data_IF_730940794606
#
_entry.id   IF_730940794606
#
_cell.length_a   1.000
_cell.length_b   1.000
_cell.length_c   1.000
_cell.angle_alpha   90.00
_cell.angle_beta   90.00
_cell.angle_gamma   90.00
#
_symmetry.space_group_name_H-M   'P 1'
#
loop_
_entity.id
_entity.type
_entity.pdbx_description
1 polymer ?
#
# COMPACT_ATOMS: atom_id res chain seq x y z
N UNK A 1 5.15 -9.47 12.54
CA UNK A 1 5.30 -8.17 11.68
C UNK A 1 4.11 -8.48 10.91
N UNK A 2 3.46 -7.18 10.99
CA UNK A 2 1.90 -7.36 10.26
C UNK A 2 1.91 -7.74 9.21
N UNK A 3 0.82 -8.26 8.85
CA UNK A 3 0.48 -8.57 7.02
C UNK A 3 -0.56 -7.76 7.04
N UNK A 4 -0.53 -7.45 5.64
CA UNK A 4 -2.31 -7.15 4.76
C UNK A 4 -3.13 -8.46 4.88
N UNK A 5 -4.32 -8.00 4.69
CA UNK A 5 -5.33 -9.03 4.74
C UNK A 5 -4.96 -10.48 3.44
N UNK A 6 -4.95 -11.56 4.39
CA UNK A 6 -4.85 -12.76 3.35
C UNK A 6 -5.99 -13.74 3.47
N UNK A 7 -6.36 -14.71 3.14
CA UNK A 7 -6.91 -16.02 3.17
C UNK A 7 -6.35 -17.08 4.22
N UNK A 8 -6.61 -17.48 4.81
CA UNK A 8 -6.15 -19.09 5.26
C UNK A 8 -7.35 -19.99 4.61
N UNK A 9 -6.66 -21.18 4.15
CA UNK A 9 -7.01 -22.09 3.44
C UNK A 9 -7.39 -23.51 4.32
N UNK A 10 -8.28 -24.14 4.42
CA UNK A 10 -8.18 -24.94 5.62
C UNK A 10 -8.94 -26.33 4.70
N UNK A 11 -8.38 -27.20 4.21
CA UNK A 11 -8.43 -28.03 3.41
C UNK A 11 -9.24 -29.24 3.96
N UNK A 12 -10.55 -30.23 3.41
CA UNK A 12 -10.67 -31.46 4.12
C UNK A 12 -12.40 -30.68 4.46
N UNK A 13 -13.17 -31.72 5.16
CA UNK A 13 -15.24 -31.48 5.35
C UNK A 13 -15.28 -30.67 6.56
N UNK A 14 -15.66 -29.58 5.87
CA UNK A 14 -16.46 -28.82 6.97
C UNK A 14 -18.28 -28.58 6.95
N UNK A 15 -18.62 -28.81 8.42
CA UNK A 15 -19.93 -28.65 8.22
C UNK A 15 -20.23 -27.55 9.40
N UNK A 16 -21.56 -27.32 9.34
CA UNK A 16 -21.75 -26.21 10.40
C UNK A 16 -21.94 -26.13 12.00
N UNK A 17 -21.72 -27.57 12.00
CA UNK A 17 -21.46 -28.11 13.40
C UNK A 17 -20.23 -27.73 13.87
N UNK A 18 -19.12 -28.41 12.66
CA UNK A 18 -17.78 -27.83 13.19
C UNK A 18 -17.08 -26.33 13.33
N UNK A 19 -17.92 -25.65 12.28
CA UNK A 19 -17.84 -24.37 12.47
C UNK A 19 -18.54 -23.85 13.65
N UNK A 20 -19.45 -24.04 14.24
CA UNK A 20 -19.96 -23.88 15.59
C UNK A 20 -19.16 -24.04 16.69
N UNK A 21 -18.36 -25.05 16.42
CA UNK A 21 -17.90 -25.85 17.41
C UNK A 21 -16.73 -25.10 17.25
N UNK A 22 -15.66 -25.09 16.51
CA UNK A 22 -14.30 -24.74 16.34
C UNK A 22 -14.15 -22.92 15.98
N UNK A 23 -14.79 -22.83 15.41
CA UNK A 23 -14.52 -21.55 14.59
C UNK A 23 -15.59 -20.01 15.66
N UNK A 24 -16.77 -20.56 15.35
CA UNK A 24 -17.69 -19.65 16.45
C UNK A 24 -17.10 -19.63 17.86
N UNK A 25 -17.52 -20.43 18.46
CA UNK A 25 -17.22 -20.81 20.22
C UNK A 25 -15.89 -20.28 20.55
N UNK A 26 -14.77 -20.17 19.52
CA UNK A 26 -13.17 -19.56 19.81
C UNK A 26 -13.46 -18.57 20.08
N UNK A 27 -14.16 -17.95 18.87
CA UNK A 27 -14.07 -16.33 18.82
C UNK A 27 -14.90 -16.24 19.85
N UNK A 28 -16.19 -16.64 20.03
CA UNK A 28 -17.23 -15.99 21.09
C UNK A 28 -16.23 -16.06 22.57
N UNK A 29 -16.13 -17.16 23.21
CA UNK A 29 -15.20 -17.09 24.32
C UNK A 29 -14.28 -15.57 24.30
N UNK A 30 -13.47 -15.52 23.56
CA UNK A 30 -12.45 -14.77 23.23
C UNK A 30 -12.23 -13.18 23.44
N UNK A 31 -13.39 -13.28 22.41
CA UNK A 31 -13.55 -11.89 21.68
C UNK A 31 -15.27 -11.68 21.59
N UNK A 32 -16.24 -12.14 22.28
CA UNK A 32 -17.59 -11.55 22.14
C UNK A 32 -18.15 -11.72 20.82
N UNK A 33 -17.74 -12.79 19.71
CA UNK A 33 -18.59 -13.12 18.87
C UNK A 33 -19.86 -13.06 18.55
N UNK A 34 -20.30 -12.67 17.06
CA UNK A 34 -21.78 -12.56 17.03
C UNK A 34 -21.70 -13.42 15.60
N UNK A 35 -22.79 -14.40 15.00
CA UNK A 35 -22.70 -14.79 13.70
C UNK A 35 -23.73 -13.66 13.08
N UNK A 36 -23.34 -13.54 11.85
CA UNK A 36 -24.44 -12.66 11.01
C UNK A 36 -24.38 -13.43 9.46
N UNK A 37 -25.94 -13.05 8.82
CA UNK A 37 -25.23 -13.55 7.52
C UNK A 37 -24.93 -12.47 7.15
N UNK A 38 -24.13 -13.01 5.45
CA UNK A 38 -23.11 -12.01 5.05
C UNK A 38 -24.27 -11.11 4.43
N UNK A 39 -23.66 -9.67 4.39
CA UNK A 39 -24.56 -9.05 3.53
C UNK A 39 -24.48 -9.62 1.87
N UNK A 40 -23.80 -10.05 1.21
CA UNK A 40 -23.90 -10.81 -0.21
C UNK A 40 -23.96 -12.05 -0.12
N UNK A 41 -24.51 -12.49 -1.19
CA UNK A 41 -25.40 -14.13 -1.47
C UNK A 41 -23.37 -14.69 -1.53
N UNK A 42 -22.97 -15.98 -0.97
CA UNK A 42 -21.86 -16.47 -0.88
C UNK A 42 -22.13 -17.21 -2.51
N UNK A 43 -20.89 -17.30 -3.09
CA UNK A 43 -21.01 -18.84 -3.83
C UNK A 43 -21.66 -20.04 -3.58
N UNK A 44 -22.42 -20.32 -4.70
CA UNK A 44 -23.67 -21.45 -4.49
C UNK A 44 -22.57 -22.82 -4.10
N UNK A 45 -21.84 -23.37 -4.45
CA UNK A 45 -21.10 -24.12 -3.76
C UNK A 45 -20.58 -24.40 -2.03
N UNK A 46 -20.84 -22.80 -1.68
CA UNK A 46 -20.46 -22.92 -0.10
C UNK A 46 -21.68 -22.74 0.46
N UNK A 47 -21.84 -22.99 2.11
CA UNK A 47 -21.95 -21.89 3.13
C UNK A 47 -20.73 -20.99 3.51
N UNK A 48 -21.47 -19.58 3.60
CA UNK A 48 -21.23 -18.94 4.12
C UNK A 48 -21.27 -17.76 5.31
N UNK A 49 -20.38 -17.51 6.22
CA UNK A 49 -20.96 -16.84 7.60
C UNK A 49 -20.19 -15.74 7.81
N UNK A 50 -20.43 -14.50 8.30
CA UNK A 50 -20.01 -13.23 9.17
C UNK A 50 -20.09 -13.52 10.59
N UNK A 51 -18.48 -13.08 11.16
CA UNK A 51 -18.11 -13.16 12.56
C UNK A 51 -18.37 -11.93 12.52
N UNK A 52 -18.80 -10.82 13.91
CA UNK A 52 -18.30 -9.88 14.40
C UNK A 52 -18.34 -9.93 16.01
N UNK A 53 -17.55 -9.33 16.30
CA UNK A 53 -16.67 -8.98 17.74
C UNK A 53 -16.82 -8.11 18.14
N UNK A 54 -17.24 -7.92 19.19
CA UNK A 54 -17.48 -6.86 20.25
C UNK A 54 -16.40 -5.66 20.12
N UNK A 55 -15.21 -5.96 19.65
CA UNK A 55 -14.68 -4.99 19.58
C UNK A 55 -14.31 -4.61 18.17
N UNK A 56 -15.18 -4.43 17.32
CA UNK A 56 -15.44 -3.93 16.35
C UNK A 56 -14.66 -4.91 15.11
N UNK A 57 -13.73 -5.45 15.05
CA UNK A 57 -13.42 -6.86 14.28
C UNK A 57 -14.53 -7.49 13.48
N UNK A 58 -13.95 -8.00 12.77
CA UNK A 58 -14.66 -8.77 11.38
C UNK A 58 -13.99 -9.71 11.01
N UNK A 59 -14.81 -10.80 10.73
CA UNK A 59 -14.10 -12.25 10.17
C UNK A 59 -15.15 -12.58 9.26
N UNK A 60 -14.75 -13.27 7.77
CA UNK A 60 -15.47 -14.05 6.61
C UNK A 60 -15.08 -15.62 6.69
N UNK A 61 -15.90 -16.05 6.24
CA UNK A 61 -15.70 -17.63 6.43
C UNK A 61 -16.38 -18.62 5.37
N UNK A 62 -16.09 -19.10 4.59
CA UNK A 62 -16.89 -19.78 3.51
C UNK A 62 -16.26 -21.32 3.51
N UNK A 63 -17.15 -22.14 3.57
CA UNK A 63 -16.93 -23.48 3.48
C UNK A 63 -18.16 -24.60 3.18
N UNK A 64 -17.48 -25.70 2.58
CA UNK A 64 -18.31 -26.52 1.77
C UNK A 64 -17.71 -28.27 2.50
N UNK A 65 -18.02 -29.33 1.75
CA UNK A 65 -17.34 -31.16 1.92
C UNK A 65 -16.08 -31.01 1.83
N UNK A 66 -15.61 -30.30 1.20
CA UNK A 66 -14.08 -30.16 0.33
C UNK A 66 -12.81 -29.63 1.39
N UNK A 67 -13.65 -28.34 2.06
CA UNK A 67 -12.78 -27.14 1.86
C UNK A 67 -13.78 -25.67 2.45
N UNK A 68 -12.42 -25.27 3.14
CA UNK A 68 -12.89 -23.58 3.84
C UNK A 68 -11.89 -22.72 3.53
N UNK A 69 -12.25 -21.31 3.46
CA UNK A 69 -11.46 -20.31 3.85
C UNK A 69 -12.08 -18.89 4.42
N UNK A 70 -10.78 -18.71 5.07
CA UNK A 70 -10.91 -17.61 6.43
C UNK A 70 -10.79 -16.68 6.11
N UNK A 71 -11.13 -15.10 5.81
CA UNK A 71 -10.50 -14.02 5.81
C UNK A 71 -10.99 -12.98 7.19
N UNK A 72 -10.13 -12.20 7.98
CA UNK A 72 -10.66 -11.52 9.04
C UNK A 72 -9.44 -10.73 9.23
N UNK A 73 -10.20 -9.99 10.14
CA UNK A 73 -9.02 -8.80 10.94
C UNK A 73 -8.60 -9.10 12.21
N UNK A 74 -9.27 -10.19 12.41
CA UNK A 74 -9.19 -10.76 14.05
C UNK A 74 -8.02 -11.52 14.64
N UNK A 75 -7.89 -11.90 15.93
CA UNK A 75 -7.24 -13.43 15.92
C UNK A 75 -7.94 -14.42 15.60
N UNK A 76 -7.10 -15.18 14.80
CA UNK A 76 -7.42 -16.58 14.13
C UNK A 76 -7.61 -17.74 15.06
N UNK A 77 -9.00 -18.38 14.79
CA UNK A 77 -9.51 -19.34 15.40
C UNK A 77 -8.22 -20.45 15.55
N UNK A 78 -8.28 -21.13 16.54
CA UNK A 78 -7.41 -22.68 16.93
C UNK A 78 -6.75 -23.34 15.67
N UNK A 79 -8.26 -23.88 15.46
CA UNK A 79 -8.36 -25.09 14.22
C UNK A 79 -8.16 -24.85 12.84
N UNK A 80 -6.98 -23.22 12.85
CA UNK A 80 -6.46 -22.43 11.81
C UNK A 80 -5.18 -22.07 11.26
N UNK A 81 -4.93 -22.18 12.96
CA UNK A 81 -3.52 -21.78 12.84
C UNK A 81 -2.22 -22.94 11.94
N UNK A 82 -2.29 -23.65 11.88
CA UNK A 82 -1.67 -24.42 10.84
C UNK A 82 -2.07 -24.77 9.14
N UNK A 83 -2.62 -23.46 8.96
CA UNK A 83 -3.65 -23.46 7.53
C UNK A 83 -2.63 -22.72 6.60
N UNK A 84 -2.08 -22.43 5.47
CA UNK A 84 -1.30 -21.71 4.56
C UNK A 84 -2.30 -20.38 4.43
N UNK A 85 -1.53 -19.61 3.82
CA UNK A 85 -2.38 -18.11 3.73
C UNK A 85 -2.15 -17.47 2.34
N UNK A 86 -2.90 -17.34 1.78
CA UNK A 86 -2.85 -16.66 0.03
C UNK A 86 -3.64 -15.44 -0.08
N UNK A 87 -3.11 -15.18 -1.01
CA UNK A 87 -3.38 -13.86 -1.69
C UNK A 87 -4.59 -13.70 -2.38
N UNK A 88 -5.39 -12.44 -2.32
CA UNK A 88 -6.62 -12.37 -2.54
C UNK A 88 -6.71 -12.97 -4.45
N UNK A 89 -5.37 -12.78 -4.91
CA UNK A 89 -5.79 -13.52 -6.29
C UNK A 89 -5.33 -15.13 -6.30
N UNK A 90 -4.29 -15.68 -5.49
CA UNK A 90 -4.44 -17.22 -4.99
C UNK A 90 -5.13 -17.68 -4.91
N UNK A 91 -7.03 -17.57 -4.44
CA UNK A 91 -7.74 -17.96 -4.48
C UNK A 91 -8.79 -18.56 -5.51
N UNK A 92 -10.01 -19.13 -5.58
CA UNK A 92 -10.64 -19.11 -6.54
C UNK A 92 -11.42 -17.66 -6.66
N UNK A 93 -12.19 -16.99 -7.75
CA UNK A 93 -12.17 -15.57 -8.32
C UNK A 93 -13.68 -15.32 -7.63
N UNK A 94 -14.34 -16.26 -7.48
CA UNK A 94 -15.62 -16.07 -6.61
C UNK A 94 -15.18 -16.27 -5.34
N UNK A 95 -14.74 -16.89 -4.59
CA UNK A 95 -14.23 -16.63 -2.80
C UNK A 95 -13.75 -14.91 -2.90
N UNK A 96 -12.81 -15.02 -3.73
CA UNK A 96 -12.00 -13.46 -3.99
C UNK A 96 -13.22 -12.30 -3.80
N UNK A 97 -14.04 -12.44 -4.95
CA UNK A 97 -15.03 -11.51 -5.32
C UNK A 97 -16.02 -11.09 -4.02
N UNK A 98 -16.60 -12.66 -3.29
CA UNK A 98 -17.62 -12.39 -2.11
C UNK A 98 -16.70 -11.39 -1.22
N UNK A 99 -15.88 -11.58 -0.96
CA UNK A 99 -14.72 -11.33 -0.05
C UNK A 99 -14.56 -9.95 -0.17
N UNK A 100 -14.29 -9.67 -1.44
CA UNK A 100 -13.94 -8.09 -1.73
C UNK A 100 -15.06 -7.04 -1.40
N UNK A 101 -16.43 -7.53 -1.80
CA UNK A 101 -17.91 -6.69 -1.71
C UNK A 101 -17.96 -7.01 -0.30
N UNK A 102 -18.05 -7.97 0.54
CA UNK A 102 -18.03 -7.60 2.42
C UNK A 102 -17.40 -6.91 2.72
N UNK A 103 -16.05 -6.88 2.42
CA UNK A 103 -15.08 -6.11 3.17
C UNK A 103 -15.29 -4.39 2.73
N UNK A 104 -15.45 -4.27 1.31
CA UNK A 104 -15.35 -3.40 0.96
C UNK A 104 -16.91 -2.25 1.17
N UNK A 105 -17.68 -3.34 1.75
CA UNK A 105 -19.26 -2.95 2.77
C UNK A 105 -18.74 -2.08 3.78
N UNK A 106 -17.65 -3.26 4.39
CA UNK A 106 -17.77 -2.82 5.99
C UNK A 106 -16.67 -1.23 5.71
N UNK A 107 -15.37 -1.12 4.85
CA UNK A 107 -15.02 -0.03 4.81
C UNK A 107 -15.65 1.03 4.55
N UNK A 108 -17.04 0.73 3.46
CA UNK A 108 -17.44 2.17 3.30
C UNK A 108 -18.44 2.33 4.93
N UNK A 109 -19.11 1.28 5.92
CA UNK A 109 -19.83 1.85 6.80
C UNK A 109 -19.18 2.07 7.79
N UNK A 110 -17.92 1.81 8.15
CA UNK A 110 -16.68 2.27 9.08
C UNK A 110 -16.06 3.70 8.51
N UNK A 111 -16.25 3.93 7.08
CA UNK A 111 -15.06 5.58 6.70
C UNK A 111 -15.82 5.29 5.37
N UNK A 112 -16.74 5.75 5.70
CA UNK A 112 -18.18 6.60 4.48
C UNK A 112 -17.15 7.71 3.45
N UNK A 113 -16.22 8.09 3.93
CA UNK A 113 -15.68 9.28 2.99
C UNK A 113 -14.61 8.48 1.82
N UNK A 114 -14.49 7.34 1.69
CA UNK A 114 -13.69 6.06 1.05
C UNK A 114 -14.52 5.89 -0.15
N UNK A 115 -15.75 6.03 0.28
CA UNK A 115 -16.85 5.65 -0.36
C UNK A 115 -16.83 6.27 -1.90
N UNK A 116 -16.55 7.69 -2.29
CA UNK A 116 -16.47 8.14 -3.59
C UNK A 116 -15.18 7.74 -4.27
N UNK A 117 -14.08 6.93 -3.73
CA UNK A 117 -12.86 6.36 -4.15
C UNK A 117 -12.47 5.03 -4.32
N UNK A 118 -13.67 4.21 -5.40
CA UNK A 118 -13.60 2.92 -5.18
C UNK A 118 -12.09 2.37 -5.56
N UNK A 119 -11.64 3.30 -6.89
CA UNK A 119 -10.23 2.28 -7.15
C UNK A 119 -9.41 2.36 -5.84
N UNK A 120 -8.84 3.67 -5.30
CA UNK A 120 -8.42 3.64 -3.59
C UNK A 120 -8.86 2.45 -2.47
N UNK A 121 -10.38 2.94 -2.59
CA UNK A 121 -10.53 1.92 -1.97
C UNK A 121 -10.57 0.09 -1.99
N UNK A 122 -10.67 -0.06 -3.01
CA UNK A 122 -10.69 -1.46 -4.09
C UNK A 122 -8.43 -1.89 -3.44
N UNK A 123 -7.70 -1.17 -3.89
CA UNK A 123 -6.07 -1.10 -3.94
C UNK A 123 -6.05 -1.39 -2.46
N UNK A 124 -6.19 -0.69 -1.05
CA UNK A 124 -5.56 -0.54 -0.48
C UNK A 124 -6.51 -1.20 0.65
N UNK A 125 -7.65 -1.98 0.47
CA UNK A 125 -8.79 -2.89 1.16
C UNK A 125 -8.04 -3.63 2.22
N UNK A 126 -6.76 -4.82 1.58
CA UNK A 126 -6.17 -5.33 2.55
C UNK A 126 -5.44 -4.60 3.85
N UNK A 127 -5.16 -3.04 3.35
CA UNK A 127 -4.28 -2.87 4.66
C UNK A 127 -5.17 -1.76 5.83
N UNK A 128 -6.28 -1.25 4.56
CA UNK A 128 -7.71 -0.69 5.37
C UNK A 128 -8.54 -1.79 6.17
N UNK A 129 -8.18 -2.88 6.07
CA UNK A 129 -8.93 -3.89 6.79
C UNK A 129 -8.13 -4.94 7.61
N UNK A 130 -6.75 -4.23 7.88
CA UNK A 130 -5.60 -5.50 8.29
C UNK A 130 -6.18 -5.23 9.88
N UNK A 131 -5.90 -6.33 10.63
CA UNK A 131 -5.64 -6.37 11.95
C UNK A 131 -5.38 -5.50 12.56
N UNK A 132 -4.04 -5.00 11.99
CA UNK A 132 -3.07 -4.06 13.31
C UNK A 132 -2.92 -2.93 12.35
N UNK A 133 -3.45 -2.64 11.43
CA UNK A 133 -3.39 -1.50 10.22
C UNK A 133 -4.63 -0.53 9.85
N UNK A 134 -5.56 -1.10 10.37
CA UNK A 134 -6.57 -0.57 9.71
C UNK A 134 -6.42 1.36 10.19
N UNK A 135 -6.50 0.89 11.86
CA UNK A 135 -6.58 2.66 11.64
C UNK A 135 -5.47 3.93 11.62
N UNK A 136 -4.67 3.13 11.05
CA UNK A 136 -3.44 3.68 11.45
C UNK A 136 -3.50 3.88 9.70
N UNK A 137 -3.50 3.51 8.95
CA UNK A 137 -3.81 3.33 7.56
C UNK A 137 -4.68 4.10 7.39
N UNK A 138 -5.81 3.90 7.62
CA UNK A 138 -7.00 5.18 7.21
C UNK A 138 -6.64 6.38 8.42
N UNK A 139 -5.93 6.88 9.38
CA UNK A 139 -5.78 8.06 9.64
C UNK A 139 -4.77 8.72 9.27
N UNK A 140 -4.05 8.00 8.16
CA UNK A 140 -2.77 8.43 7.38
C UNK A 140 -4.04 8.95 6.34
N UNK A 141 -4.69 8.44 5.64
CA UNK A 141 -5.15 8.90 4.65
C UNK A 141 -6.39 9.86 4.71
N UNK A 142 -6.91 9.73 5.99
CA UNK A 142 -7.70 10.87 6.08
C UNK A 142 -7.17 12.41 6.74
N UNK A 143 -6.14 11.62 7.92
CA UNK A 143 -5.68 13.17 9.01
C UNK A 143 -4.56 13.94 8.20
N UNK A 144 -3.85 12.92 7.28
CA UNK A 144 -2.56 13.37 7.24
C UNK A 144 -2.33 13.56 5.07
N UNK A 145 -3.28 13.24 4.53
CA UNK A 145 -3.36 13.48 3.14
C UNK A 145 -2.92 12.53 2.63
N UNK A 146 -2.36 11.40 3.10
CA UNK A 146 -1.64 10.47 2.29
C UNK A 146 -0.42 10.75 2.20
N UNK A 147 0.48 11.87 2.82
CA UNK A 147 1.53 12.41 3.45
C UNK A 147 1.86 13.58 2.24
N UNK A 148 0.72 14.01 1.46
CA UNK A 148 1.09 15.15 1.05
C UNK A 148 0.93 16.21 2.07
N UNK A 149 1.54 17.01 2.42
CA UNK A 149 1.39 18.30 3.81
C UNK A 149 1.27 19.70 2.41
N UNK A 150 0.28 20.60 3.46
CA UNK A 150 -0.81 21.21 2.51
C UNK A 150 -1.80 20.98 1.63
N UNK A 151 -2.22 19.77 1.96
CA UNK A 151 -3.61 19.06 0.94
C UNK A 151 -4.46 18.88 1.77
N UNK A 152 -5.69 18.90 1.36
CA UNK A 152 -6.30 18.18 2.04
C UNK A 152 -6.93 16.95 1.76
N UNK A 153 -7.22 15.97 2.97
CA UNK A 153 -7.89 14.66 2.34
C UNK A 153 -8.66 14.59 0.86
N UNK A 154 -9.31 15.43 0.51
CA UNK A 154 -10.17 15.04 -0.80
C UNK A 154 -9.01 15.27 -2.18
N UNK A 155 -8.36 16.31 -1.84
CA UNK A 155 -7.47 16.79 -2.85
C UNK A 155 -6.25 15.01 -3.66
N UNK A 156 -6.13 14.61 -1.54
CA UNK A 156 -5.11 13.89 -2.00
C UNK A 156 -6.00 12.04 -2.66
N UNK A 157 -7.17 11.96 -1.73
CA UNK A 157 -7.87 10.87 -2.42
C UNK A 157 -8.13 11.01 -3.97
N UNK A 158 -8.24 12.40 -4.52
CA UNK A 158 -8.90 12.22 -5.72
C UNK A 158 -7.69 11.75 -6.79
N UNK A 159 -6.60 12.33 -6.66
CA UNK A 159 -5.17 12.09 -6.90
C UNK A 159 -4.68 10.51 -7.03
N UNK A 160 -4.70 9.83 -5.92
CA UNK A 160 -4.61 8.43 -6.05
C UNK A 160 -5.93 8.00 -6.39
N UNK A 161 -7.31 8.22 -6.34
CA UNK A 161 -8.06 7.42 -7.51
C UNK A 161 -8.10 7.37 -8.67
N UNK A 162 -7.29 9.07 -9.51
CA UNK A 162 -7.20 8.48 -10.53
C UNK A 162 -6.11 7.99 -11.08
N UNK A 163 -4.97 7.84 -10.51
CA UNK A 163 -3.78 7.27 -10.96
C UNK A 163 -4.33 5.58 -10.70
N UNK A 164 -4.81 5.23 -9.69
CA UNK A 164 -5.01 3.59 -9.62
C UNK A 164 -6.43 3.50 -10.95
N UNK A 165 -7.15 4.38 -10.99
CA UNK A 165 -8.13 4.00 -12.15
C UNK A 165 -7.27 3.72 -13.36
N UNK A 166 -6.05 3.91 -13.37
CA UNK A 166 -5.44 3.21 -14.73
C UNK A 166 -5.30 2.02 -14.73
N UNK A 167 -5.31 1.45 -13.56
CA UNK A 167 -5.08 -0.12 -13.22
C UNK A 167 -3.61 -0.71 -13.31
N UNK A 168 -2.73 0.21 -13.52
CA UNK A 168 -1.44 0.06 -14.79
C UNK A 168 -0.33 -0.74 -13.11
N UNK A 169 -1.83 -0.68 -11.75
CA UNK A 169 -0.90 -1.22 -10.78
C UNK A 169 -1.71 -2.51 -10.29
N UNK A 170 -2.65 -2.72 -10.66
CA UNK A 170 -3.61 -3.87 -10.51
C UNK A 170 -2.30 -5.32 -10.34
N UNK A 171 -2.02 -5.68 -11.16
CA UNK A 171 -1.19 -7.37 -10.98
C UNK A 171 -0.08 -6.82 -10.04
N UNK A 172 -0.04 -6.10 -8.98
CA UNK A 172 1.13 -5.86 -8.52
C UNK A 172 0.46 -5.05 -7.16
N UNK A 173 -1.04 -5.28 -6.84
CA UNK A 173 -1.96 -5.28 -5.53
C UNK A 173 -1.46 -5.56 -4.32
N UNK A 174 -0.84 -6.43 -4.17
CA UNK A 174 -0.78 -7.01 -3.03
C UNK A 174 0.74 -6.57 -2.63
N UNK A 175 1.41 -6.35 -3.43
CA UNK A 175 2.82 -5.83 -3.36
C UNK A 175 2.88 -4.26 -2.80
N UNK A 176 2.40 -3.86 -3.80
CA UNK A 176 2.45 -2.34 -3.64
C UNK A 176 1.25 -1.83 -2.54
N UNK A 177 0.07 -1.89 -2.26
CA UNK A 177 -0.32 -2.00 -0.97
C UNK A 177 0.13 -2.63 0.21
N UNK A 178 0.63 -3.48 0.39
CA UNK A 178 1.84 -4.32 0.84
C UNK A 178 2.95 -3.23 1.48
N UNK A 179 3.59 -2.28 0.47
CA UNK A 179 4.52 -1.58 1.10
C UNK A 179 3.92 -0.36 2.29
N UNK A 180 2.64 0.06 2.57
CA UNK A 180 2.30 1.36 2.97
C UNK A 180 2.21 0.52 4.84
N UNK A 181 2.04 -1.17 4.41
CA UNK A 181 2.49 -1.82 5.92
C UNK A 181 0.81 -1.70 6.72
N UNK A 182 1.10 -2.67 7.27
CA UNK A 182 0.30 -2.56 8.69
C UNK A 182 1.12 -2.82 9.68
N UNK A 183 0.42 -1.71 10.96
CA UNK A 183 1.40 -1.39 12.25
C UNK A 183 0.28 -0.96 13.25
N UNK A 184 -0.08 -1.18 15.13
CA UNK A 184 -0.81 -0.75 15.15
C UNK A 184 -0.35 0.83 15.90
N UNK A 185 1.18 1.58 15.53
CA UNK A 185 1.23 2.76 15.29
C UNK A 185 1.93 3.61 14.02
N UNK A 186 1.36 4.52 14.07
CA UNK A 186 1.00 5.06 12.76
C UNK A 186 2.95 5.80 12.84
N UNK A 187 3.62 5.06 11.45
CA UNK A 187 4.35 5.33 10.95
C UNK A 187 4.56 6.16 9.96
N UNK A 188 4.30 7.20 10.09
CA UNK A 188 4.62 8.31 9.46
C UNK A 188 5.37 8.55 8.32
N UNK A 189 7.11 7.68 8.61
CA UNK A 189 7.93 7.56 8.02
C UNK A 189 8.10 7.00 6.78
N UNK A 190 7.70 5.36 7.18
CA UNK A 190 7.26 4.46 6.24
C UNK A 190 6.04 4.49 5.05
N UNK A 191 4.93 4.94 5.53
CA UNK A 191 3.74 5.59 5.11
C UNK A 191 4.31 6.29 3.88
N UNK A 192 4.71 7.34 4.58
CA UNK A 192 5.51 8.70 3.58
C UNK A 192 6.43 8.11 2.18
N UNK A 193 7.21 7.32 2.68
CA UNK A 193 8.06 6.60 2.01
C UNK A 193 7.39 5.64 1.34
N UNK A 194 6.59 4.75 1.19
CA UNK A 194 5.59 3.87 0.56
C UNK A 194 4.36 5.12 -0.45
N UNK A 195 4.31 5.68 -0.61
CA UNK A 195 3.33 6.59 -1.19
C UNK A 195 4.39 7.82 -2.03
N UNK A 196 5.67 7.67 -1.88
CA UNK A 196 6.82 8.31 -2.87
C UNK A 196 6.63 7.58 -3.70
N UNK A 197 6.70 6.39 -3.62
CA UNK A 197 6.72 5.25 -5.16
C UNK A 197 5.70 5.13 -5.65
N UNK A 198 4.43 5.42 -5.06
CA UNK A 198 3.11 5.57 -5.84
C UNK A 198 3.75 7.42 -6.56
N UNK A 199 3.83 7.91 -6.09
CA UNK A 199 4.34 9.44 -6.59
C UNK A 199 4.81 9.01 -8.14
N UNK A 200 6.25 8.70 -8.14
CA UNK A 200 6.85 8.15 -8.76
C UNK A 200 6.49 7.54 -10.08
N UNK A 201 5.59 6.19 -9.85
CA UNK A 201 4.55 5.34 -10.65
C UNK A 201 4.20 6.45 -11.44
N UNK A 202 3.16 7.38 -10.66
CA UNK A 202 1.97 8.27 -11.58
C UNK A 202 2.88 9.26 -12.51
N UNK A 203 4.30 9.72 -11.89
CA UNK A 203 5.11 10.84 -12.91
C UNK A 203 5.27 9.86 -14.23
N UNK A 204 6.32 8.62 -13.54
CA UNK A 204 6.79 7.78 -14.98
C UNK A 204 5.03 7.09 -16.10
N UNK A 205 4.54 6.82 -15.42
CA UNK A 205 2.90 7.09 -16.22
C UNK A 205 2.44 7.92 -17.47
N UNK A 206 2.40 8.93 -16.69
CA UNK A 206 2.15 10.17 -17.10
C UNK A 206 3.39 10.51 -18.12
N UNK A 207 4.59 10.67 -18.25
CA UNK A 207 5.51 10.76 -19.45
C UNK A 207 5.57 9.46 -20.32
N UNK A 208 4.60 8.76 -19.97
CA UNK A 208 4.54 7.58 -21.17
C UNK A 208 5.25 5.99 -21.15
N UNK A 209 6.17 5.84 -19.91
CA UNK A 209 6.77 5.03 -19.27
C UNK A 209 5.48 3.48 -19.03
N UNK A 210 5.88 2.06 -19.37
CA UNK A 210 5.56 0.99 -18.87
C UNK A 210 6.13 1.37 -17.76
N UNK A 211 5.56 0.23 -16.45
CA UNK A 211 5.97 0.07 -15.29
C UNK A 211 5.88 -0.76 -14.92
N UNK A 212 7.06 -1.14 -13.89
CA UNK A 212 7.03 -3.15 -13.62
C UNK A 212 7.55 -2.41 -12.25
N UNK A 213 7.01 -2.44 -10.80
CA UNK A 213 7.50 -2.09 -9.84
C UNK A 213 8.11 -3.66 -8.78
N UNK A 214 8.96 -3.17 -8.21
CA UNK A 214 9.43 -4.26 -7.18
C UNK A 214 10.24 -5.60 -7.77
N UNK A 215 11.37 -5.18 -8.40
CA UNK A 215 12.22 -5.68 -9.33
C UNK A 215 13.41 -6.39 -9.03
N UNK A 216 13.23 -8.14 -8.68
CA UNK A 216 14.41 -8.34 -8.04
C UNK A 216 15.57 -8.41 -9.63
N UNK A 217 16.66 -8.04 -9.20
CA UNK A 217 17.73 -8.34 -9.92
C UNK A 217 19.17 -9.09 -9.10
N UNK A 218 20.18 -9.54 -10.59
CA UNK A 218 20.97 -9.98 -10.05
C UNK A 218 21.77 -9.56 -8.61
N UNK A 219 21.76 -8.48 -8.15
CA UNK A 219 22.17 -8.22 -6.89
C UNK A 219 21.97 -9.06 -5.59
N UNK A 220 20.33 -9.21 -5.75
CA UNK A 220 19.83 -9.81 -5.04
C UNK A 220 18.90 -8.71 -4.05
N UNK A 221 19.18 -7.55 -4.50
CA UNK A 221 17.79 -6.26 -3.90
C UNK A 221 17.37 -6.00 -5.17
N UNK A 222 16.03 -5.66 -4.32
CA UNK A 222 14.91 -5.23 -4.91
C UNK A 222 14.67 -3.79 -5.30
N UNK A 223 14.74 -3.80 -7.03
CA UNK A 223 14.79 -2.06 -7.05
C UNK A 223 12.98 -1.76 -7.26
N UNK A 224 13.01 -0.85 -7.11
CA UNK A 224 11.47 0.38 -6.89
C UNK A 224 10.79 -0.48 -8.10
N UNK A 225 11.06 0.31 -9.81
CA UNK A 225 10.51 -0.02 -10.22
C UNK A 225 11.83 -0.25 -11.68
N UNK A 226 11.27 -0.65 -13.03
CA UNK A 226 11.64 -0.36 -14.05
C UNK A 226 10.43 0.14 -14.98
N UNK A 227 11.47 1.33 -15.50
CA UNK A 227 10.41 1.96 -16.44
C UNK A 227 10.96 2.22 -18.09
N UNK A 228 10.47 1.13 -18.87
CA UNK A 228 10.15 0.90 -20.18
C UNK A 228 9.14 2.18 -20.96
N UNK A 229 9.99 2.17 -22.24
CA UNK A 229 9.91 3.04 -23.86
C UNK A 229 10.06 2.25 -24.46
N UNK A 230 9.43 2.07 -25.60
CA UNK A 230 10.35 1.46 -27.01
C UNK A 230 11.26 0.63 -27.21
N UNK A 231 11.53 -0.56 -26.09
CA UNK A 231 12.50 -1.78 -25.84
C UNK A 231 13.47 -1.15 -25.04
N UNK A 232 13.68 0.06 -24.72
CA UNK A 232 14.92 0.14 -23.69
C UNK A 232 14.27 0.17 -22.41
N UNK A 233 15.09 -0.04 -21.31
CA UNK A 233 14.33 0.08 -19.97
C UNK A 233 15.05 0.34 -18.80
N UNK A 234 14.66 1.78 -18.03
CA UNK A 234 15.74 2.49 -17.12
C UNK A 234 14.62 2.15 -15.65
N UNK A 235 16.20 1.47 -14.90
CA UNK A 235 15.87 1.30 -13.45
C UNK A 235 15.35 2.15 -12.52
N UNK A 236 15.24 2.25 -11.91
CA UNK A 236 14.48 3.98 -10.91
C UNK A 236 14.41 3.05 -9.83
N UNK A 237 15.11 3.82 -8.44
CA UNK A 237 15.16 3.78 -6.99
C UNK A 237 14.53 4.87 -7.01
N UNK A 238 13.92 4.72 -5.61
CA UNK A 238 12.59 5.79 -5.05
C UNK A 238 13.47 5.97 -3.25
N UNK A 239 13.68 7.57 -2.86
CA UNK A 239 13.68 8.16 -1.99
C UNK A 239 12.63 9.22 -1.24
N UNK A 240 12.47 9.20 0.21
CA UNK A 240 11.29 10.20 0.68
C UNK A 240 12.23 11.04 1.72
N UNK A 241 12.48 12.33 1.84
CA UNK A 241 12.87 12.94 2.73
C UNK A 241 11.98 13.20 3.36
N UNK A 242 12.43 12.60 4.97
CA UNK A 242 11.17 13.12 6.04
C UNK A 242 11.63 14.87 6.38
N UNK A 243 10.00 15.99 5.88
CA UNK A 243 10.67 17.12 6.81
C UNK A 243 10.77 17.32 8.21
N UNK A 244 11.28 18.83 7.80
CA UNK A 244 12.29 18.54 8.92
C UNK A 244 11.53 19.29 10.43
N UNK A 245 10.66 19.88 10.63
CA UNK A 245 9.52 20.31 11.17
C UNK A 245 9.78 19.34 12.53
N UNK A 246 9.80 20.93 13.74
CA UNK A 246 9.95 20.52 14.87
C UNK A 246 11.42 19.50 15.54
N UNK A 247 12.54 19.57 14.38
CA UNK A 247 13.58 18.83 14.77
C UNK A 247 14.34 20.40 15.07
N UNK A 248 15.42 20.64 16.06
CA UNK A 248 16.21 21.45 16.45
C UNK A 248 17.23 21.73 15.64
N UNK A 249 17.75 20.58 14.87
CA UNK A 249 18.81 20.43 14.14
C UNK A 249 18.60 20.07 12.72
N UNK A 250 18.03 20.54 11.57
CA UNK A 250 17.71 19.77 10.27
C UNK A 250 17.69 20.90 9.17
N UNK A 251 18.04 21.40 8.27
CA UNK A 251 17.46 21.91 7.25
C UNK A 251 16.91 20.93 6.09
N UNK A 252 15.65 21.35 5.57
CA UNK A 252 15.03 21.14 4.19
C UNK A 252 16.72 20.18 3.16
N UNK A 253 17.26 21.04 2.83
CA UNK A 253 18.56 20.81 1.99
C UNK A 253 19.41 19.87 3.13
N UNK A 254 19.54 19.79 3.80
CA UNK A 254 20.19 18.85 4.56
C UNK A 254 19.88 17.26 4.52
N UNK A 255 18.22 17.29 4.72
CA UNK A 255 17.24 16.26 4.92
C UNK A 255 17.08 15.20 3.18
N UNK A 256 17.39 16.24 2.16
CA UNK A 256 17.71 15.24 0.90
C UNK A 256 18.84 15.11 0.72
N UNK A 257 19.98 15.95 1.05
CA UNK A 257 21.43 15.02 1.25
C UNK A 257 21.78 13.61 1.78
N UNK A 258 21.31 13.85 2.97
CA UNK A 258 20.97 12.61 4.12
C UNK A 258 20.52 11.39 3.54
N UNK A 259 19.41 11.52 3.02
CA UNK A 259 18.30 10.47 2.54
C UNK A 259 18.84 10.19 1.46
N UNK A 260 19.23 10.98 0.17
CA UNK A 260 20.08 10.71 -0.81
C UNK A 260 21.35 9.72 -0.71
N UNK A 261 22.21 10.31 0.23
CA UNK A 261 23.36 9.60 0.40
C UNK A 261 23.54 8.03 0.70
N UNK A 262 21.90 8.03 1.80
CA UNK A 262 22.22 6.68 2.84
C UNK A 262 21.57 5.41 1.85
N UNK A 263 20.30 6.06 0.78
CA UNK A 263 20.12 4.82 -0.34
C UNK A 263 21.82 5.01 -1.76
N UNK A 264 22.40 6.07 -1.72
CA UNK A 264 23.36 5.87 -2.56
C UNK A 264 24.41 4.79 -2.14
N UNK A 265 24.89 5.06 -1.00
CA UNK A 265 26.14 4.22 -0.38
C UNK A 265 25.54 2.98 0.25
N UNK A 266 24.26 2.54 0.41
CA UNK A 266 23.86 1.15 0.10
C UNK A 266 24.01 0.47 -1.00
N UNK A 267 22.65 0.45 -1.14
CA UNK A 267 22.13 -0.35 -2.81
C UNK A 267 22.57 0.11 -4.29
N UNK A 268 22.77 1.88 -4.32
CA UNK A 268 23.11 1.93 -5.52
C UNK A 268 24.61 1.67 -6.05
N UNK A 269 25.44 1.63 -5.16
CA UNK A 269 26.20 1.16 -5.36
C UNK A 269 26.88 -0.16 -6.23
N UNK A 270 26.02 -0.94 -5.74
CA UNK A 270 26.18 -2.06 -6.08
C UNK A 270 25.08 -2.52 -7.81
N UNK A 271 24.76 -1.78 -8.16
CA UNK A 271 24.32 -2.05 -9.69
C UNK A 271 24.89 -0.93 -10.68
N UNK A 272 26.44 -0.74 -10.24
CA UNK A 272 27.10 0.14 -11.19
C UNK A 272 26.83 1.43 -12.10
N UNK A 273 25.90 1.99 -11.24
CA UNK A 273 25.43 3.34 -11.78
C UNK A 273 24.13 3.42 -13.28
N UNK A 274 23.80 2.13 -12.99
CA UNK A 274 22.30 2.01 -14.38
C UNK A 274 20.96 2.18 -13.67
N UNK A 275 21.08 2.64 -12.57
CA UNK A 275 19.80 2.97 -11.93
C UNK A 275 19.53 4.87 -11.48
N UNK A 276 18.29 5.28 -11.94
CA UNK A 276 18.40 6.85 -11.53
C UNK A 276 17.39 6.74 -10.22
N UNK A 277 17.87 7.47 -9.44
CA UNK A 277 17.57 7.99 -7.93
C UNK A 277 16.78 9.23 -8.39
N UNK A 278 15.36 8.47 -7.79
CA UNK A 278 14.13 9.97 -7.71
C UNK A 278 13.99 9.70 -5.88
N UNK A 279 14.15 11.27 -5.57
CA UNK A 279 14.09 12.36 -4.58
C UNK A 279 12.60 12.77 -4.45
N UNK A 280 11.67 12.38 -4.00
CA UNK A 280 10.80 12.57 -4.07
C UNK A 280 10.18 13.41 -2.71
N UNK A 281 10.04 14.84 -3.10
CA UNK A 281 10.13 15.84 -1.89
C UNK A 281 8.71 16.34 -1.81
N UNK A 282 7.46 15.54 -1.92
CA UNK A 282 6.33 15.71 -2.39
C UNK A 282 5.84 15.65 -0.58
N UNK A 283 6.58 15.17 0.15
CA UNK A 283 6.68 15.45 2.25
C UNK A 283 6.81 16.95 2.78
N UNK A 284 7.37 17.61 1.52
CA UNK A 284 7.81 18.97 2.02
C UNK A 284 7.12 20.35 1.70
N UNK A 285 6.32 21.02 3.07
CA UNK A 285 5.40 22.27 2.75
C UNK A 285 6.27 23.07 1.89
N UNK A 286 5.31 24.00 1.32
CA UNK A 286 5.77 25.14 0.52
C UNK A 286 7.06 25.59 0.97
N UNK A 287 7.37 25.79 2.01
CA UNK A 287 8.62 26.90 2.23
C UNK A 287 9.97 25.86 2.37
N UNK A 288 9.74 24.49 2.75
CA UNK A 288 10.99 23.96 2.72
C UNK A 288 11.05 23.52 1.81
N UNK A 289 10.08 23.04 0.12
CA UNK A 289 10.46 23.16 -0.85
C UNK A 289 10.94 24.41 -1.44
N UNK A 290 10.84 25.42 -1.72
CA UNK A 290 10.97 26.48 -2.06
C UNK A 290 12.95 26.49 -1.29
N UNK A 291 13.20 26.42 -0.04
CA UNK A 291 14.51 26.18 0.28
C UNK A 291 15.29 25.51 -0.98
N UNK A 292 14.62 24.25 -0.82
CA UNK A 292 15.60 22.83 -1.98
C UNK A 292 15.65 23.78 -3.24
N UNK A 293 14.74 24.12 -4.07
CA UNK A 293 14.44 24.31 -5.08
C UNK A 293 15.50 25.90 -5.42
N UNK A 294 15.43 26.40 -4.58
CA UNK A 294 16.32 27.69 -4.81
C UNK A 294 18.09 27.11 -4.55
N UNK A 295 18.05 26.06 -4.01
CA UNK A 295 19.63 25.65 -3.27
C UNK A 295 20.13 24.52 -3.93
N UNK A 296 19.35 23.48 -4.46
CA UNK A 296 19.20 22.17 -5.50
C UNK A 296 21.03 21.81 -5.40
N UNK A 297 20.57 21.09 -3.76
CA UNK A 297 21.64 20.27 -3.32
C UNK A 297 22.29 19.50 -4.19
N UNK A 298 23.08 19.19 -4.13
CA UNK A 298 23.74 17.58 -4.75
C UNK A 298 23.59 16.88 -3.81
N UNK A 299 23.45 15.60 -4.44
CA UNK A 299 22.37 13.96 -4.02
C UNK A 299 23.39 12.94 -3.90
N UNK A 300 24.62 13.08 -4.26
CA UNK A 300 25.94 12.31 -4.20
C UNK A 300 25.78 11.13 -5.32
N UNK A 301 24.90 10.59 -5.96
CA UNK A 301 24.24 10.19 -7.19
C UNK A 301 23.92 10.52 -8.39
N UNK A 302 24.26 9.92 -9.72
CA UNK A 302 24.02 10.43 -10.62
C UNK A 302 23.68 9.20 -11.82
N UNK A 303 22.64 9.40 -12.38
CA UNK A 303 21.69 9.91 -12.67
C UNK A 303 20.76 10.10 -11.63
N UNK A 304 20.07 11.55 -11.32
CA UNK A 304 19.01 11.67 -10.14
C UNK A 304 18.13 12.12 -10.49
N UNK A 305 17.22 12.71 -9.90
CA UNK A 305 15.79 13.76 -10.47
C UNK A 305 15.41 13.87 -9.38
N UNK A 306 15.48 15.68 -8.89
CA UNK A 306 14.68 15.70 -7.38
C UNK A 306 13.53 16.32 -7.59
N UNK A 307 13.13 16.13 -7.28
CA UNK A 307 10.80 16.71 -7.34
C UNK A 307 10.05 16.73 -6.10
N UNK A 308 9.21 18.06 -6.61
CA UNK A 308 7.54 17.81 -5.91
C UNK A 308 6.59 17.81 -6.66
N UNK A 309 5.71 16.59 -6.34
CA UNK A 309 4.66 16.65 -6.90
C UNK A 309 3.56 16.45 -6.04
N UNK A 310 2.35 17.69 -6.62
CA UNK A 310 0.77 18.22 -5.78
C UNK A 310 -0.22 17.24 -6.22
N UNK A 311 -0.99 17.24 -5.22
CA UNK A 311 -2.28 16.35 -5.68
C UNK A 311 -2.48 16.91 -6.91
N UNK A 312 -2.48 18.25 -7.32
CA UNK A 312 -3.16 18.75 -8.98
C UNK A 312 -2.19 18.40 -9.76
N UNK A 313 -1.67 17.50 -9.61
CA UNK A 313 -0.80 17.29 -10.81
C UNK A 313 0.50 18.12 -11.47
N UNK A 314 0.49 19.35 -10.42
CA UNK A 314 1.79 20.37 -10.48
C UNK A 314 3.33 19.40 -10.00
N UNK A 315 4.20 19.61 -11.01
CA UNK A 315 5.26 18.80 -10.89
C UNK A 315 6.28 20.07 -10.84
N UNK A 316 7.28 20.01 -10.09
CA UNK A 316 8.07 21.06 -10.17
C UNK A 316 9.63 20.34 -9.79
N UNK A 317 11.12 20.48 -10.43
CA UNK A 317 11.98 19.72 -9.91
C UNK A 317 13.54 20.18 -11.15
N UNK A 318 14.65 19.39 -10.37
CA UNK A 318 15.81 19.29 -11.29
C UNK A 318 16.24 18.14 -11.44
N UNK A 319 17.28 17.95 -11.91
CA UNK A 319 17.99 16.72 -12.58
C UNK A 319 19.79 16.83 -11.61
N UNK A 320 20.11 16.13 -11.71
CA UNK A 320 21.96 16.26 -11.63
C UNK A 320 22.01 15.17 -12.52
N UNK A 321 23.16 15.28 -13.26
CA UNK A 321 23.89 14.22 -14.22
C UNK A 321 22.85 13.37 -15.64
N UNK A 322 23.10 12.70 -16.37
CA UNK A 322 22.58 12.68 -17.78
C UNK A 322 21.37 11.82 -17.29
N UNK A 323 19.91 12.46 -17.02
CA UNK A 323 18.66 11.39 -16.59
C UNK A 323 18.48 10.76 -18.08
N UNK A 324 18.15 9.55 -18.25
CA UNK A 324 17.39 8.96 -19.51
C UNK A 324 16.09 8.66 -19.71
N UNK A 325 15.78 9.51 -19.15
CA UNK A 325 13.97 9.86 -18.86
C UNK A 325 13.56 11.17 -18.96
N UNK A 326 12.63 11.13 -20.20
CA UNK A 326 11.70 12.32 -20.60
C UNK A 326 11.01 12.61 -19.84
N UNK A 327 10.70 13.27 -18.54
CA UNK A 327 9.99 13.75 -17.67
C UNK A 327 9.59 15.02 -17.57
N UNK A 328 8.67 15.54 -16.89
CA UNK A 328 7.61 16.98 -16.95
C UNK A 328 8.09 17.29 -15.70
N UNK A 329 9.37 18.02 -15.72
CA UNK A 329 10.01 18.29 -14.40
C UNK A 329 10.55 19.73 -14.52
#
# INVERSE_FOLDING_TARGET
>A
MARPLRFRHAPGRWTEDRVVGQIYRDLDRNLGATRRRPWFKQPDRYDGERFEMDNGDVALFLWNDDEAYWLGNTETPEALWRTEKYSFEAVPDDVSTWATRELTAQLHEESPWLEPYPHLSWFFLPVFLSKDGRETTREFFDDHAAGFPDATREEALEFYELFLRTRVLDEWREVMAGKLGTSEYLDHTRMTAAMGEFNVGHLLVEAGYDIEPEIEVSTGHAIDYRAGSGGDAVLVEVTRPTPTGDRRAGTPVAAVRDTASTKSEGQLEEHGGGVVLFVDCSSFPDDEWQSVLAEQPEVHHRPAVVFRLRPSGRVEGYTKGSVPLDLPI
#
